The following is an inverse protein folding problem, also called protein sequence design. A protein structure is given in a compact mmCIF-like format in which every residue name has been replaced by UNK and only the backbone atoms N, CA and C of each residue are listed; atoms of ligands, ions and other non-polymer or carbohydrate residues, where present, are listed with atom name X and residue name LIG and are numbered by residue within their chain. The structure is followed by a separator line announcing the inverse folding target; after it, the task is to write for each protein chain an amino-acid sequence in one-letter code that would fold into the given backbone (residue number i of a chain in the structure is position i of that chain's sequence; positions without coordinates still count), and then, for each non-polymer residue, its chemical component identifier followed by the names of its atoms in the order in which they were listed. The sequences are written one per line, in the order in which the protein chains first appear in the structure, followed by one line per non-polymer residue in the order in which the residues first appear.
data_IF_621591377430
#
_entry.id   IF_621591377430
#
_cell.length_a   1.000
_cell.length_b   1.000
_cell.length_c   1.000
_cell.angle_alpha   90.00
_cell.angle_beta   90.00
_cell.angle_gamma   90.00
#
_symmetry.space_group_name_H-M   'P 1'
#
loop_
_entity.id
_entity.type
_entity.pdbx_description
1 polymer ?
#
# COMPACT_ATOMS: atom_id res chain seq x y z
N UNK A 1 -7.41 18.77 10.48
CA UNK A 1 -7.13 17.97 12.46
C UNK A 1 -5.72 18.26 12.63
N UNK A 2 -5.38 18.20 13.41
CA UNK A 2 -4.23 18.58 14.01
C UNK A 2 -4.08 18.38 15.43
N UNK A 3 -2.71 18.26 16.21
CA UNK A 3 -2.71 18.02 17.81
C UNK A 3 -2.99 19.64 18.35
N UNK A 4 -3.30 19.17 19.91
CA UNK A 4 -3.82 20.36 20.28
C UNK A 4 -2.73 21.47 21.05
N UNK A 5 -1.50 21.05 20.44
CA UNK A 5 -0.55 22.14 20.41
C UNK A 5 -0.33 23.28 19.47
N UNK A 6 -0.87 22.52 18.44
CA UNK A 6 -0.37 22.95 17.08
C UNK A 6 -0.87 24.63 16.99
N UNK A 7 -0.41 25.77 16.77
CA UNK A 7 -0.51 27.22 16.03
C UNK A 7 -1.97 27.06 15.66
N UNK A 8 -1.88 26.29 14.83
CA UNK A 8 -3.33 25.72 13.84
C UNK A 8 -4.56 25.73 14.58
N UNK A 9 -4.49 24.90 15.39
CA UNK A 9 -5.56 24.46 16.68
C UNK A 9 -6.31 25.76 17.45
N UNK A 10 -5.46 27.07 17.38
CA UNK A 10 -5.18 28.23 18.74
C UNK A 10 -5.85 29.38 17.29
N UNK A 11 -5.93 28.82 15.64
CA UNK A 11 -6.33 30.06 14.60
C UNK A 11 -8.07 30.30 14.79
N UNK A 12 -8.13 31.65 15.09
CA UNK A 12 -9.54 31.79 14.31
C UNK A 12 -9.92 31.40 13.11
N UNK A 13 -9.19 31.74 11.99
CA UNK A 13 -9.42 31.09 10.76
C UNK A 13 -10.10 29.89 10.27
N UNK A 14 -10.39 29.14 11.13
CA UNK A 14 -11.33 27.55 11.04
C UNK A 14 -12.27 27.36 12.18
N UNK A 15 -13.03 27.15 11.51
CA UNK A 15 -14.50 26.80 11.67
C UNK A 15 -14.51 26.37 13.00
N UNK A 16 -13.24 24.61 12.99
CA UNK A 16 -13.28 23.85 14.19
C UNK A 16 -12.06 23.10 14.15
N UNK A 17 -11.59 22.74 15.05
CA UNK A 17 -10.00 21.97 15.54
C UNK A 17 -10.78 20.37 16.03
N UNK A 18 -10.55 19.61 15.16
CA UNK A 18 -10.49 17.85 15.27
C UNK A 18 -8.92 17.34 15.76
N UNK A 19 -9.05 17.02 16.86
CA UNK A 19 -7.49 16.42 17.75
C UNK A 19 -7.19 15.04 17.20
N UNK A 20 -6.49 14.67 16.87
CA UNK A 20 -5.48 13.18 16.98
C UNK A 20 -4.56 13.14 17.94
N UNK A 21 -4.26 11.97 18.15
CA UNK A 21 -3.86 11.32 19.39
C UNK A 21 -2.51 11.33 18.99
N UNK A 22 -1.25 11.72 20.19
CA UNK A 22 -0.34 12.09 19.20
C UNK A 22 0.70 11.06 18.72
N UNK A 23 -0.16 9.08 18.89
CA UNK A 23 0.46 7.99 18.62
C UNK A 23 -0.03 7.09 17.30
N UNK A 24 -0.80 8.31 17.13
CA UNK A 24 -1.61 7.99 15.48
C UNK A 24 -0.27 8.18 14.23
N UNK A 25 0.30 7.59 14.14
CA UNK A 25 1.29 7.98 12.71
C UNK A 25 0.25 8.32 11.02
N UNK A 26 0.99 8.99 10.27
CA UNK A 26 0.44 9.70 9.27
C UNK A 26 -0.34 8.30 8.53
N UNK A 27 0.64 7.61 8.08
CA UNK A 27 0.47 6.25 7.50
C UNK A 27 -0.82 5.24 8.27
N UNK A 28 -1.37 5.18 9.23
CA UNK A 28 -2.28 4.87 9.89
C UNK A 28 -3.24 6.00 10.11
N UNK A 29 -3.47 7.21 9.48
CA UNK A 29 -4.80 8.24 10.27
C UNK A 29 -5.40 8.46 8.86
N UNK A 30 -5.64 7.33 8.09
CA UNK A 30 -7.38 7.48 7.17
C UNK A 30 -8.30 7.42 8.04
N UNK A 31 -8.45 6.71 9.07
CA UNK A 31 -9.35 6.27 9.80
C UNK A 31 -9.42 7.00 11.01
N UNK A 32 -8.62 7.88 11.13
CA UNK A 32 -8.45 8.94 12.08
C UNK A 32 -9.53 10.15 12.62
N UNK A 33 -9.11 11.22 12.51
CA UNK A 33 -10.25 12.33 13.24
C UNK A 33 -9.48 13.44 11.33
N UNK A 34 -8.41 13.13 11.07
CA UNK A 34 -8.08 13.17 9.38
C UNK A 34 -8.63 12.76 8.22
N UNK A 35 -9.13 11.89 8.23
CA UNK A 35 -9.56 10.92 7.34
C UNK A 35 -10.93 11.20 7.35
N UNK A 36 -11.74 11.25 8.49
CA UNK A 36 -12.72 10.99 8.92
C UNK A 36 -13.80 12.43 8.95
N UNK A 37 -13.09 13.45 9.31
CA UNK A 37 -13.56 14.69 8.73
C UNK A 37 -14.17 15.16 7.20
N UNK A 38 -13.27 14.66 6.49
CA UNK A 38 -12.42 15.59 5.33
C UNK A 38 -14.16 14.30 4.73
N UNK A 39 -13.78 12.72 4.70
CA UNK A 39 -15.01 12.02 4.19
C UNK A 39 -16.11 12.18 4.65
N UNK A 40 -16.44 12.18 6.26
CA UNK A 40 -17.80 12.50 6.67
C UNK A 40 -18.58 13.68 6.05
N UNK A 41 -17.35 14.97 5.88
CA UNK A 41 -17.88 16.15 4.97
C UNK A 41 -18.38 15.09 3.57
N UNK A 42 -17.17 14.50 2.61
CA UNK A 42 -17.72 14.63 1.31
C UNK A 42 -18.70 13.27 1.10
N UNK A 43 -18.70 12.55 1.94
CA UNK A 43 -19.55 11.26 1.98
C UNK A 43 -20.67 11.13 2.78
N UNK A 44 -20.90 11.84 3.32
CA UNK A 44 -21.97 11.65 4.89
C UNK A 44 -20.99 10.84 6.00
N UNK A 45 -21.42 11.03 7.38
CA UNK A 45 -20.80 10.52 8.29
C UNK A 45 -21.46 8.70 8.51
N UNK A 46 -22.58 8.31 8.06
CA UNK A 46 -22.65 6.69 7.38
C UNK A 46 -21.81 6.25 6.69
N UNK A 47 -21.25 6.71 5.93
CA UNK A 47 -20.43 6.03 4.93
C UNK A 47 -18.75 5.83 4.95
N UNK A 48 -18.22 6.88 6.51
CA UNK A 48 -17.16 6.48 7.04
C UNK A 48 -17.89 5.85 8.12
N UNK A 49 -18.18 5.54 8.91
CA UNK A 49 -18.79 4.59 9.86
C UNK A 49 -18.89 3.20 9.20
N UNK A 50 -19.36 3.05 7.73
CA UNK A 50 -19.42 1.74 7.08
C UNK A 50 -17.80 1.20 7.08
N UNK A 51 -16.98 2.42 6.58
CA UNK A 51 -15.43 2.22 6.59
C UNK A 51 -15.00 1.52 8.08
N UNK A 52 -15.04 1.65 8.65
CA UNK A 52 -14.79 1.66 10.03
C UNK A 52 -15.25 0.15 10.67
N UNK A 53 -16.83 -0.23 10.27
CA UNK A 53 -17.07 -1.38 10.10
C UNK A 53 -16.75 -2.72 9.59
N UNK A 54 -16.44 -2.52 8.40
CA UNK A 54 -15.41 -3.00 7.83
C UNK A 54 -13.96 -2.97 7.99
N UNK A 55 -13.52 -2.40 9.05
CA UNK A 55 -12.32 -2.71 9.52
C UNK A 55 -12.50 -3.49 10.72
N UNK A 56 -13.35 -3.49 11.48
CA UNK A 56 -13.51 -3.88 12.42
C UNK A 56 -13.60 -5.23 12.55
N UNK A 57 -14.58 -5.95 11.40
CA UNK A 57 -14.52 -7.40 11.30
C UNK A 57 -13.46 -7.80 10.64
N UNK A 58 -12.22 -7.14 9.68
CA UNK A 58 -11.29 -7.65 9.30
C UNK A 58 -10.18 -7.98 10.85
N UNK A 59 -10.43 -6.89 11.68
CA UNK A 59 -9.18 -6.95 12.79
C UNK A 59 -9.93 -8.23 13.69
N UNK A 60 -11.51 -8.55 13.80
CA UNK A 60 -11.28 -10.09 14.20
C UNK A 60 -10.99 -11.17 13.52
N UNK A 61 -10.93 -11.46 12.33
CA UNK A 61 -10.10 -12.23 11.48
C UNK A 61 -8.37 -12.06 11.95
N UNK A 62 -7.94 -10.95 12.06
CA UNK A 62 -6.88 -10.33 12.18
C UNK A 62 -6.21 -11.50 13.84
N UNK A 63 -7.45 -11.32 14.90
CA UNK A 63 -7.19 -11.89 15.97
C UNK A 63 -7.39 -13.47 15.92
N UNK A 64 -7.60 -14.36 14.78
CA UNK A 64 -7.16 -15.50 15.15
C UNK A 64 -6.25 -16.44 15.11
N UNK A 65 -6.27 -17.34 15.80
CA UNK A 65 -4.84 -18.15 16.23
C UNK A 65 -4.62 -19.19 15.09
N UNK A 66 -6.04 -19.99 14.17
CA UNK A 66 -5.53 -20.31 13.06
C UNK A 66 -5.13 -19.83 11.71
N UNK A 67 -4.09 -20.01 11.53
CA UNK A 67 -3.02 -19.30 9.96
C UNK A 67 -4.18 -19.29 9.07
N UNK A 68 -5.07 -20.69 8.91
CA UNK A 68 -5.63 -20.80 7.92
C UNK A 68 -6.91 -19.98 7.58
N UNK A 69 -7.26 -19.28 9.29
CA UNK A 69 -8.35 -18.90 9.17
C UNK A 69 -7.94 -16.96 9.55
N UNK A 70 -7.03 -17.09 9.56
CA UNK A 70 -6.61 -15.66 9.69
C UNK A 70 -5.75 -15.11 8.18
N UNK A 71 -6.23 -14.62 7.00
CA UNK A 71 -5.95 -14.03 5.97
C UNK A 71 -4.73 -13.04 6.19
N UNK A 72 -4.79 -12.17 7.15
CA UNK A 72 -3.69 -11.10 7.21
C UNK A 72 -2.38 -11.63 7.90
N UNK A 73 -2.16 -12.48 8.72
CA UNK A 73 -1.20 -13.13 8.91
C UNK A 73 -0.84 -14.45 7.51
N UNK A 74 -1.97 -14.90 7.40
CA UNK A 74 -1.19 -15.62 6.35
C UNK A 74 -0.50 -15.13 4.79
N UNK A 75 -1.30 -13.68 4.56
CA UNK A 75 -0.14 -13.08 3.62
C UNK A 75 1.00 -12.37 4.14
N UNK A 76 0.31 -11.86 5.10
CA UNK A 76 2.38 -11.36 5.95
C UNK A 76 3.55 -12.71 5.68
N UNK A 77 2.98 -13.86 6.29
CA UNK A 77 4.05 -15.15 6.22
C UNK A 77 4.55 -15.50 4.93
N UNK A 78 3.66 -15.40 4.06
CA UNK A 78 3.78 -15.12 2.10
C UNK A 78 4.55 -14.36 1.90
N UNK A 79 4.50 -12.85 2.51
CA UNK A 79 5.94 -11.73 2.20
C UNK A 79 6.69 -12.00 3.01
N UNK A 80 7.22 -12.40 3.75
CA UNK A 80 8.32 -12.56 4.79
C UNK A 80 8.79 -13.83 3.99
N UNK A 81 8.14 -15.12 3.66
CA UNK A 81 8.61 -15.94 3.13
C UNK A 81 9.57 -15.47 1.20
N UNK A 82 8.50 -14.82 0.50
CA UNK A 82 9.14 -14.37 -0.99
C UNK A 82 10.27 -13.16 -0.63
N UNK A 83 10.39 -12.68 0.36
CA UNK A 83 11.55 -11.50 0.52
C UNK A 83 12.92 -12.20 1.25
N UNK A 84 12.59 -13.01 2.48
CA UNK A 84 13.64 -13.63 2.98
C UNK A 84 13.97 -15.28 2.59
N UNK A 85 12.87 -15.96 2.18
CA UNK A 85 13.69 -17.37 1.72
C UNK A 85 13.92 -17.31 0.03
N UNK A 86 13.13 -16.60 -0.77
CA UNK A 86 13.28 -16.63 -2.12
C UNK A 86 14.00 -15.13 -2.70
N UNK A 87 14.00 -14.02 -1.85
CA UNK A 87 15.46 -13.51 -2.17
C UNK A 87 14.24 -12.37 -2.74
N UNK A 88 12.78 -12.15 -3.13
CA UNK A 88 12.58 -11.00 -4.31
C UNK A 88 12.59 -9.56 -3.39
N UNK A 89 13.16 -8.56 -4.04
CA UNK A 89 13.02 -7.13 -3.13
C UNK A 89 12.01 -6.28 -3.67
N UNK A 90 10.95 -6.45 -4.36
CA UNK A 90 10.04 -6.30 -4.61
C UNK A 90 8.68 -6.79 -4.40
N UNK A 91 7.54 -6.00 -4.28
CA UNK A 91 5.96 -6.31 -4.71
C UNK A 91 5.50 -5.62 -5.38
N UNK A 92 4.96 -6.12 -6.57
CA UNK A 92 3.96 -5.94 -7.26
C UNK A 92 2.42 -5.92 -6.92
N UNK A 93 1.59 -4.37 -6.44
CA UNK A 93 0.58 -4.54 -5.88
C UNK A 93 -0.91 -4.26 -7.38
N UNK A 94 -1.64 -4.80 -8.14
CA UNK A 94 -2.09 -4.53 -9.01
C UNK A 94 -3.45 -4.62 -8.60
N UNK A 95 -4.58 -3.73 -8.20
CA UNK A 95 -5.89 -3.16 -8.11
C UNK A 95 -6.12 -3.27 -9.16
N UNK A 96 -7.37 -4.00 -9.39
CA UNK A 96 -8.31 -4.18 -10.58
C UNK A 96 -9.33 -3.45 -10.68
N UNK A 97 -9.08 -2.27 -10.07
CA UNK A 97 -10.51 -0.70 -10.05
C UNK A 97 -10.04 0.16 -10.10
N UNK A 98 -10.17 1.15 -10.85
CA UNK A 98 -9.92 2.30 -10.86
C UNK A 98 -9.88 3.60 -9.80
N UNK A 99 -10.74 3.42 -8.72
CA UNK A 99 -10.83 3.66 -7.52
C UNK A 99 -9.72 3.70 -6.63
N UNK A 100 -9.54 2.26 -6.89
CA UNK A 100 -8.32 1.83 -6.12
C UNK A 100 -6.55 2.76 -6.97
N UNK A 101 -6.73 3.30 -7.39
CA UNK A 101 -5.76 3.89 -8.56
C UNK A 101 -4.52 4.32 -7.23
N UNK A 102 -5.07 5.07 -5.94
CA UNK A 102 -3.98 5.29 -5.26
C UNK A 102 -3.37 4.18 -4.20
N UNK A 103 -4.10 2.84 -3.65
CA UNK A 103 -3.86 2.21 -3.50
C UNK A 103 -1.97 1.50 -3.31
N UNK A 104 -1.74 1.54 -4.19
CA UNK A 104 -0.42 1.25 -4.46
C UNK A 104 0.24 2.31 -3.95
N UNK A 105 0.01 3.84 -3.86
CA UNK A 105 1.15 4.61 -3.23
C UNK A 105 0.75 4.50 -2.09
N UNK A 106 -0.76 4.22 -1.53
CA UNK A 106 -0.78 4.19 -0.28
C UNK A 106 -0.19 3.13 0.67
N UNK A 107 0.35 1.79 -0.07
CA UNK A 107 1.29 0.53 0.46
C UNK A 107 2.23 1.47 1.04
N UNK A 108 3.02 1.93 -0.39
CA UNK A 108 4.31 2.55 -0.42
C UNK A 108 4.44 2.72 1.02
N UNK A 109 3.94 3.88 1.56
CA UNK A 109 4.30 5.15 2.67
C UNK A 109 3.83 3.61 4.04
N UNK A 110 2.35 3.21 3.87
CA UNK A 110 2.19 1.85 4.61
C UNK A 110 3.28 0.72 5.50
N UNK A 111 3.46 0.62 4.17
CA UNK A 111 4.29 -0.78 4.73
C UNK A 111 6.41 -0.33 4.12
N UNK A 112 6.63 0.55 3.56
CA UNK A 112 7.75 0.63 3.34
C UNK A 112 8.55 1.67 4.62
N UNK A 113 7.75 2.99 5.25
CA UNK A 113 8.05 3.49 6.30
C UNK A 113 7.85 2.93 7.76
N UNK A 114 6.78 1.64 7.61
CA UNK A 114 6.47 0.76 8.83
C UNK A 114 8.07 -0.07 8.72
N UNK A 115 8.16 -0.91 8.00
CA UNK A 115 8.88 -1.81 7.97
C UNK A 115 10.43 -1.82 7.37
N UNK A 116 10.56 -0.94 6.30
CA UNK A 116 11.64 -0.50 5.47
C UNK A 116 13.04 -0.24 6.49
N UNK A 117 13.35 -0.84 7.89
CA UNK A 117 14.25 -0.37 8.60
C UNK A 117 15.41 -1.71 8.64
N UNK A 118 16.71 -1.05 9.13
CA UNK A 118 17.97 -1.51 9.41
C UNK A 118 18.47 -2.01 10.87
N UNK A 119 17.26 -1.48 11.94
CA UNK A 119 17.14 -1.89 13.06
C UNK A 119 16.59 -2.88 13.56
N UNK A 120 16.22 -3.62 14.66
CA UNK A 120 15.62 -3.60 15.57
C UNK A 120 14.68 -3.02 16.51
N UNK A 121 13.51 -3.41 16.60
CA UNK A 121 13.06 -2.25 17.76
C UNK A 121 13.35 -2.55 19.14
N UNK A 122 14.71 -2.51 19.09
CA UNK A 122 15.47 -2.48 20.47
C UNK A 122 16.58 -1.53 20.10
N UNK A 123 16.82 -1.16 18.68
CA UNK A 123 17.98 -0.55 18.20
C UNK A 123 18.96 -0.99 17.78
N UNK A 124 19.61 -2.25 17.85
CA UNK A 124 20.45 -3.00 17.27
C UNK A 124 19.92 -3.56 15.95
N UNK A 125 21.15 -3.38 15.27
CA UNK A 125 21.28 -3.27 13.58
C UNK A 125 20.95 -5.20 13.77
N UNK A 126 20.20 -5.04 12.61
CA UNK A 126 19.91 -6.50 11.71
C UNK A 126 20.88 -7.26 10.60
N UNK A 127 20.77 -8.15 10.42
CA UNK A 127 21.99 -9.11 9.73
C UNK A 127 20.77 -9.79 8.52
N UNK A 128 19.28 -9.25 8.74
CA UNK A 128 18.46 -9.66 7.37
C UNK A 128 17.87 -8.80 6.43
N UNK A 129 17.18 -9.34 5.78
CA UNK A 129 16.23 -8.17 4.87
C UNK A 129 14.92 -7.79 5.53
N UNK A 130 14.74 -6.40 5.43
CA UNK A 130 13.20 -6.34 6.16
C UNK A 130 12.31 -5.46 4.83
N UNK A 131 11.18 -5.22 5.30
CA UNK A 131 10.40 -4.95 4.17
C UNK A 131 10.77 -4.68 2.79
N UNK A 132 9.89 -5.08 1.62
CA UNK A 132 10.01 -5.21 0.26
C UNK A 132 9.86 -3.52 -0.36
N UNK A 133 10.17 -3.39 -1.52
CA UNK A 133 9.91 -1.89 -2.23
C UNK A 133 8.65 -2.82 -3.00
N UNK A 134 7.26 -1.55 -2.85
CA UNK A 134 6.30 -1.53 -3.44
C UNK A 134 5.73 -0.73 -4.51
N UNK A 135 5.58 -1.20 -5.23
CA UNK A 135 4.77 -0.33 -6.74
C UNK A 135 3.88 -1.20 -7.14
N UNK A 136 3.20 0.08 -7.76
CA UNK A 136 2.35 -0.82 -8.82
C UNK A 136 0.99 0.42 -9.53
N UNK A 137 -0.06 -0.60 -9.86
CA UNK A 137 -0.82 0.50 -10.98
C UNK A 137 -2.15 0.05 -10.96
N UNK A 138 -3.06 0.61 -11.21
CA UNK A 138 -4.18 -0.47 -11.61
C UNK A 138 -4.34 -1.17 -13.03
N UNK A 139 -4.60 -2.30 -12.75
CA UNK A 139 -5.17 -3.08 -14.05
C UNK A 139 -6.24 -1.87 -14.69
N UNK A 140 -6.46 -2.29 -15.97
CA UNK A 140 -5.31 -2.21 -17.25
C UNK A 140 -4.33 -1.50 -17.65
N UNK A 141 -4.44 -0.47 -16.68
CA UNK A 141 -3.23 0.94 -16.87
C UNK A 141 -1.70 0.41 -17.11
N UNK A 142 -1.58 -0.67 -15.69
CA UNK A 142 0.04 -0.96 -15.26
C UNK A 142 0.13 -2.00 -16.80
N UNK A 143 -0.10 -2.61 -17.30
CA UNK A 143 0.12 -3.86 -18.24
C UNK A 143 0.43 -2.53 -19.85
N UNK A 144 0.31 -1.74 -19.51
CA UNK A 144 0.93 -0.58 -21.20
C UNK A 144 2.31 0.34 -20.27
N UNK A 145 2.64 -0.42 -18.91
CA UNK A 145 3.96 0.23 -18.15
C UNK A 145 5.09 -0.33 -17.87
N UNK A 146 4.46 -1.38 -17.18
CA UNK A 146 5.94 -2.82 -16.25
C UNK A 146 5.43 -3.88 -16.60
N UNK A 147 4.47 -4.60 -17.18
CA UNK A 147 4.28 -5.97 -17.15
C UNK A 147 5.05 -6.41 -18.13
N UNK A 148 5.54 -5.49 -19.29
CA UNK A 148 6.34 -6.16 -19.99
C UNK A 148 8.12 -7.13 -18.89
N UNK A 149 8.51 -5.93 -18.07
CA UNK A 149 9.25 -6.31 -16.81
C UNK A 149 8.92 -7.61 -16.19
N UNK A 150 7.83 -7.51 -15.22
CA UNK A 150 7.00 -8.91 -15.02
C UNK A 150 6.83 -9.97 -15.47
N UNK A 151 6.57 -10.01 -16.90
CA UNK A 151 6.44 -10.83 -17.28
C UNK A 151 7.64 -11.69 -18.11
N UNK A 152 8.76 -10.53 -18.85
CA UNK A 152 10.30 -11.05 -19.61
C UNK A 152 11.57 -10.79 -18.74
N UNK A 153 11.20 -9.94 -17.94
CA UNK A 153 12.26 -8.91 -16.99
C UNK A 153 13.03 -10.09 -16.12
N UNK A 154 14.31 -10.36 -15.95
CA UNK A 154 15.22 -11.14 -15.21
C UNK A 154 14.95 -11.12 -13.46
N UNK A 155 14.33 -10.17 -13.18
CA UNK A 155 13.99 -10.19 -11.92
C UNK A 155 12.23 -10.72 -11.91
N UNK A 156 12.47 -11.14 -10.52
CA UNK A 156 11.06 -12.01 -10.16
C UNK A 156 10.67 -11.07 -9.04
N UNK A 157 9.29 -10.75 -9.64
CA UNK A 157 8.57 -9.54 -8.73
C UNK A 157 7.11 -10.56 -8.76
N UNK A 158 6.89 -10.94 -7.01
CA UNK A 158 5.75 -10.91 -6.43
C UNK A 158 4.59 -10.39 -6.78
N UNK A 159 3.27 -10.85 -7.29
CA UNK A 159 2.36 -9.61 -7.89
C UNK A 159 1.37 -10.17 -6.95
N UNK A 160 0.52 -8.69 -6.25
CA UNK A 160 -0.65 -8.88 -5.38
C UNK A 160 -2.02 -8.14 -6.26
N UNK A 161 -2.58 -9.20 -6.95
CA UNK A 161 -3.95 -8.94 -6.95
C UNK A 161 -4.65 -8.14 -6.19
N UNK A 162 -5.38 -7.04 -6.55
CA UNK A 162 -6.92 -7.16 -6.37
C UNK A 162 -8.09 -7.17 -7.17
N UNK A 163 -9.43 -7.49 -7.04
CA UNK A 163 -10.23 -7.42 -7.79
C UNK A 163 -11.76 -7.69 -7.35
N UNK A 164 -12.77 -7.42 -7.89
CA UNK A 164 -14.12 -7.50 -7.50
C UNK A 164 -14.85 -8.04 -8.09
N UNK A 165 -15.86 -8.49 -8.12
CA UNK A 165 -17.14 -9.39 -9.26
C UNK A 165 -17.54 -8.50 -9.59
N UNK A 166 -18.10 -7.29 -9.11
CA UNK A 166 -19.32 -6.58 -9.51
C UNK A 166 -19.10 -5.36 -9.45
N UNK A 167 -19.41 -4.46 -10.35
CA UNK A 167 -19.25 -3.09 -10.98
C UNK A 167 -19.33 -2.18 -9.67
N UNK A 168 -18.69 -1.04 -9.30
CA UNK A 168 -18.49 -0.17 -8.24
C UNK A 168 -19.70 0.50 -8.54
N UNK A 169 -20.20 0.55 -9.69
CA UNK A 169 -21.65 1.53 -10.12
C UNK A 169 -22.48 0.60 -10.29
N UNK A 170 -24.30 1.01 -9.75
CA UNK A 170 -25.28 -0.20 -10.02
C UNK A 170 -25.39 0.27 -11.66
N UNK A 171 -25.24 0.89 -12.51
CA UNK A 171 -24.70 0.45 -14.13
C UNK A 171 -23.52 0.53 -14.74
N UNK A 172 -23.16 -0.59 -15.36
CA UNK A 172 -22.05 -1.02 -16.00
C UNK A 172 -21.86 -1.07 -17.98
N UNK A 173 -21.36 -0.62 -18.22
CA UNK A 173 -20.88 -0.06 -19.37
C UNK A 173 -20.94 -1.55 -20.30
N UNK A 174 -22.04 -1.63 -21.42
CA UNK A 174 -21.90 -2.96 -22.10
C UNK A 174 -21.43 -2.66 -23.77
N UNK A 175 -20.44 -3.29 -23.84
CA UNK A 175 -19.59 -3.27 -25.45
C UNK A 175 -19.65 -4.91 -25.74
N UNK A 176 -20.05 -5.01 -27.21
CA UNK A 176 -20.19 -6.57 -27.67
C UNK A 176 -20.72 -7.58 -26.68
N UNK A 177 -21.80 -7.27 -26.03
CA UNK A 177 -22.28 -8.22 -25.22
C UNK A 177 -22.06 -8.70 -23.75
N UNK A 178 -20.42 -7.69 -23.46
CA UNK A 178 -19.76 -8.12 -22.55
C UNK A 178 -19.81 -6.78 -21.64
N UNK A 179 -20.05 -6.39 -20.07
CA UNK A 179 -20.06 -5.55 -19.08
C UNK A 179 -18.47 -4.93 -18.93
N UNK A 180 -17.77 -3.84 -18.63
CA UNK A 180 -16.92 -3.58 -18.42
C UNK A 180 -16.15 -4.61 -17.43
N UNK A 181 -17.10 -4.53 -16.14
CA UNK A 181 -16.55 -5.14 -14.88
C UNK A 181 -16.56 -6.85 -15.25
N UNK A 182 -17.19 -7.43 -16.40
CA UNK A 182 -16.68 -8.22 -16.84
C UNK A 182 -15.63 -8.90 -17.63
N UNK A 183 -15.15 -7.57 -18.62
CA UNK A 183 -14.19 -7.79 -19.27
C UNK A 183 -12.76 -7.43 -18.30
N UNK A 184 -12.70 -6.71 -17.43
CA UNK A 184 -11.90 -6.49 -16.38
C UNK A 184 -11.44 -8.03 -15.16
N UNK A 185 -12.51 -8.41 -15.03
CA UNK A 185 -12.56 -9.79 -14.30
C UNK A 185 -11.75 -10.87 -15.26
N UNK A 186 -12.13 -11.14 -16.53
CA UNK A 186 -11.61 -11.51 -17.24
C UNK A 186 -9.92 -11.46 -17.72
N UNK A 187 -9.88 -10.18 -17.83
CA UNK A 187 -8.39 -9.76 -18.32
C UNK A 187 -7.77 -10.17 -16.87
N UNK A 188 -8.29 -9.84 -15.49
CA UNK A 188 -6.99 -10.45 -14.41
C UNK A 188 -6.74 -11.39 -14.09
N UNK A 189 -8.11 -12.75 -14.45
CA UNK A 189 -7.81 -14.11 -14.36
C UNK A 189 -6.66 -14.49 -15.28
N UNK A 190 -6.97 -13.67 -16.75
CA UNK A 190 -5.99 -14.29 -18.23
C UNK A 190 -4.03 -13.72 -17.48
N UNK A 191 -3.94 -12.72 -17.35
CA UNK A 191 -2.89 -12.34 -16.48
C UNK A 191 -2.22 -12.71 -15.51
N UNK A 192 -3.07 -13.66 -14.33
CA UNK A 192 -2.72 -14.58 -13.83
C UNK A 192 -2.03 -15.82 -13.93
N UNK A 193 -3.36 -16.43 -14.71
CA UNK A 193 -2.80 -17.85 -15.90
C UNK A 193 -1.32 -17.43 -16.27
N UNK A 194 -0.97 -16.43 -17.30
CA UNK A 194 -0.20 -15.96 -18.13
C UNK A 194 1.35 -15.74 -17.10
N UNK A 195 1.38 -15.24 -16.18
CA UNK A 195 2.09 -14.89 -15.50
C UNK A 195 2.78 -16.71 -14.62
N UNK A 196 1.59 -16.89 -14.19
CA UNK A 196 2.17 -18.64 -13.53
C UNK A 196 2.30 -19.39 -14.40
N UNK A 197 1.89 -19.30 -15.95
CA UNK A 197 1.90 -20.59 -16.30
C UNK A 197 3.41 -20.12 -18.01
N UNK A 198 3.45 -18.70 -17.66
CA UNK A 198 3.98 -18.40 -19.65
C UNK A 198 3.66 -19.47 -20.55
N UNK A 199 3.96 -19.16 -21.90
CA UNK A 199 4.42 -19.77 -22.82
C UNK A 199 5.48 -20.34 -23.68
N UNK A 200 5.73 -21.01 -24.05
CA UNK A 200 6.87 -21.31 -24.82
C UNK A 200 6.57 -20.87 -26.58
N UNK A 201 7.65 -20.13 -27.05
CA UNK A 201 7.67 -20.15 -28.37
C UNK A 201 9.03 -20.62 -29.02
N UNK A 202 9.08 -21.09 -30.06
CA UNK A 202 10.39 -20.96 -31.27
C UNK A 202 11.33 -19.11 -30.65
N UNK A 203 10.47 -18.44 -31.63
CA UNK A 203 11.03 -17.13 -31.14
C UNK A 203 11.37 -16.30 -29.73
N UNK A 204 12.33 -17.02 -28.94
CA UNK A 204 12.95 -15.85 -27.68
C UNK A 204 11.93 -14.85 -27.51
N UNK A 205 11.81 -14.09 -28.64
CA UNK A 205 10.72 -12.51 -27.80
C UNK A 205 9.19 -12.83 -27.75
N UNK A 206 9.19 -14.10 -28.14
CA UNK A 206 7.50 -14.21 -27.82
C UNK A 206 7.05 -15.37 -26.93
N UNK A 207 8.65 -15.92 -26.07
CA UNK A 207 8.41 -16.55 -25.07
C UNK A 207 8.52 -16.20 -23.85
N UNK A 208 7.59 -16.60 -23.04
CA UNK A 208 7.24 -16.43 -21.67
C UNK A 208 7.69 -16.95 -20.40
N UNK A 209 8.55 -17.19 -19.81
CA UNK A 209 8.96 -18.17 -18.75
C UNK A 209 7.67 -18.27 -17.62
N UNK A 210 7.03 -17.73 -16.98
CA UNK A 210 6.19 -18.31 -16.37
C UNK A 210 6.68 -18.46 -15.05
N UNK A 211 5.82 -18.87 -13.95
CA UNK A 211 6.50 -18.92 -12.77
C UNK A 211 6.87 -17.99 -11.61
N UNK A 212 5.42 -16.65 -12.19
CA UNK A 212 6.05 -15.29 -11.37
C UNK A 212 4.55 -15.50 -10.60
N UNK A 213 4.84 -15.43 -9.61
CA UNK A 213 4.50 -15.77 -8.10
C UNK A 213 3.41 -14.62 -7.76
N UNK A 214 2.06 -15.00 -7.64
CA UNK A 214 0.69 -14.13 -7.73
C UNK A 214 -0.19 -14.68 -5.85
N UNK A 215 -0.71 -13.37 -5.88
CA UNK A 215 -1.87 -13.70 -4.83
C UNK A 215 -2.93 -12.70 -5.15
N UNK A 216 -3.91 -13.11 -4.57
CA UNK A 216 -5.62 -12.07 -5.11
C UNK A 216 -6.45 -12.02 -4.02
N UNK A 217 -6.62 -10.93 -3.95
CA UNK A 217 -7.39 -10.90 -3.05
C UNK A 217 -9.03 -10.39 -3.69
N UNK A 218 -10.20 -11.13 -3.55
CA UNK A 218 -11.28 -11.01 -4.46
C UNK A 218 -12.34 -10.75 -3.35
N UNK A 219 -12.93 -9.47 -3.48
CA UNK A 219 -14.29 -9.16 -2.83
C UNK A 219 -15.54 -9.09 -3.84
N UNK A 220 -16.70 -9.07 -3.42
CA UNK A 220 -18.03 -9.14 -4.43
C UNK A 220 -17.92 -7.75 -4.84
N UNK A 221 -18.39 -6.86 -4.53
CA UNK A 221 -18.21 -5.36 -4.86
C UNK A 221 -16.77 -4.20 -3.91
N UNK A 222 -16.35 -3.22 -4.70
CA UNK A 222 -16.32 -1.96 -3.85
C UNK A 222 -17.11 -1.24 -3.16
N UNK A 223 -17.32 -1.21 -1.67
CA UNK A 223 -18.17 -0.71 -0.69
C UNK A 223 -17.41 0.02 0.19
N UNK A 224 -17.85 0.69 0.82
CA UNK A 224 -17.30 1.02 1.80
C UNK A 224 -16.79 0.22 3.15
N UNK A 225 -17.39 -1.02 3.36
CA UNK A 225 -17.38 -1.62 4.27
C UNK A 225 -15.58 -2.62 3.76
N UNK A 226 -15.74 -3.20 2.10
CA UNK A 226 -15.16 -4.32 1.61
C UNK A 226 -13.94 -2.91 1.12
N UNK A 227 -13.74 -1.64 1.30
CA UNK A 227 -13.17 -0.80 1.50
C UNK A 227 -11.87 -0.68 2.74
N UNK A 228 -12.78 -1.01 3.68
CA UNK A 228 -12.22 -0.94 4.83
C UNK A 228 -11.40 -2.07 5.51
N UNK A 229 -12.17 -3.29 5.27
CA UNK A 229 -11.47 -4.77 5.59
C UNK A 229 -10.47 -4.86 4.28
N UNK A 230 -10.48 -3.89 3.29
CA UNK A 230 -8.99 -4.29 2.44
C UNK A 230 -7.57 -2.86 3.17
N UNK A 231 -8.21 -1.94 3.91
CA UNK A 231 -6.82 -1.20 4.57
C UNK A 231 -6.62 -1.73 5.52
N UNK A 232 -7.44 -2.47 6.68
CA UNK A 232 -7.15 -3.11 7.77
C UNK A 232 -6.77 -4.64 7.50
N UNK A 233 -7.05 -5.38 6.24
CA UNK A 233 -5.78 -6.15 5.77
C UNK A 233 -4.47 -6.12 5.83
N UNK A 234 -4.31 -4.95 4.90
CA UNK A 234 -2.92 -4.66 4.92
C UNK A 234 -2.18 -4.04 6.15
N UNK A 235 -2.91 -3.29 6.93
CA UNK A 235 -2.35 -2.57 8.15
C UNK A 235 -1.69 -3.56 8.95
N UNK A 236 -3.04 -5.06 9.20
CA UNK A 236 -2.40 -6.13 9.65
C UNK A 236 -1.44 -6.92 9.50
N UNK A 237 -1.64 -7.13 8.23
CA UNK A 237 -0.40 -7.99 7.23
C UNK A 237 1.08 -6.81 7.42
N UNK A 238 0.91 -5.83 7.27
CA UNK A 238 2.48 -4.85 7.75
C UNK A 238 3.05 -4.90 8.96
N UNK A 239 1.78 -4.86 10.58
CA UNK A 239 1.84 -5.12 11.60
C UNK A 239 2.59 -6.51 12.04
N UNK A 240 2.06 -7.68 11.27
CA UNK A 240 2.32 -8.70 11.45
C UNK A 240 3.92 -9.22 11.20
N UNK A 241 4.46 -8.61 9.48
CA UNK A 241 5.72 -8.61 9.32
C UNK A 241 6.29 -8.19 10.08
N UNK A 242 6.37 -6.55 10.94
CA UNK A 242 7.09 -5.91 11.52
C UNK A 242 7.44 -6.99 12.97
N UNK A 243 6.44 -7.68 13.56
CA UNK A 243 6.76 -8.28 14.68
C UNK A 243 7.74 -9.65 14.04
N UNK A 244 7.17 -9.98 12.99
CA UNK A 244 8.24 -11.17 12.22
C UNK A 244 9.79 -10.73 12.07
N UNK A 245 9.78 -9.75 11.59
CA UNK A 245 11.14 -8.91 11.28
C UNK A 245 11.54 -8.22 12.82
N UNK A 246 10.68 -8.42 13.61
CA UNK A 246 11.37 -7.85 15.21
C UNK A 246 11.41 -6.05 14.77
N UNK A 247 10.97 -5.58 14.01
CA UNK A 247 10.91 -3.96 14.19
C UNK A 247 9.99 -3.36 14.44
N UNK A 248 10.53 -1.71 14.49
CA UNK A 248 9.40 -0.89 14.77
C UNK A 248 8.97 -0.32 13.81
N UNK A 249 7.78 -1.11 13.81
CA UNK A 249 6.31 -0.34 12.41
C UNK A 249 6.04 0.84 12.49
N UNK A 250 6.10 1.25 13.64
CA UNK A 250 5.21 2.68 14.26
C UNK A 250 6.45 4.03 14.40
N UNK A 251 7.29 3.75 14.11
CA UNK A 251 8.43 5.05 13.94
C UNK A 251 8.67 5.84 12.62
N UNK A 252 9.10 6.78 12.23
CA UNK A 252 9.26 7.01 11.11
C UNK A 252 10.76 7.88 10.78
N UNK A 253 11.80 7.48 11.87
CA UNK A 253 13.30 8.01 11.79
C UNK A 253 13.41 8.96 10.45
N UNK A 254 13.78 7.82 9.48
CA UNK A 254 14.63 8.31 7.78
C UNK A 254 14.12 9.62 7.52
N UNK A 255 12.66 10.04 7.71
CA UNK A 255 12.84 11.57 7.25
C UNK A 255 12.68 12.56 7.55
N UNK A 256 13.29 12.44 9.21
CA UNK A 256 13.83 13.29 10.25
C UNK A 256 14.73 14.41 9.76
N UNK A 257 16.40 13.94 9.40
CA UNK A 257 17.47 14.22 8.87
C UNK A 257 17.03 15.01 7.64
N UNK A 258 16.20 14.85 6.68
CA UNK A 258 16.00 15.62 5.58
C UNK A 258 15.30 17.09 6.11
N UNK A 259 14.29 16.96 7.10
CA UNK A 259 13.53 18.11 7.99
C UNK A 259 14.33 18.73 8.39
N UNK A 260 15.09 18.55 9.02
CA UNK A 260 16.79 19.29 9.73
C UNK A 260 17.61 20.22 9.13
N UNK A 261 17.90 19.43 7.48
CA UNK A 261 18.88 19.93 6.58
C UNK A 261 17.80 20.93 5.38
N UNK A 262 17.05 21.04 5.35
CA UNK A 262 15.68 21.59 4.91
C UNK A 262 15.84 22.82 6.01
N UNK A 263 15.79 23.16 7.18
CA UNK A 263 15.29 23.81 8.19
C UNK A 263 16.80 24.85 7.62
N UNK A 264 17.69 23.91 8.19
CA UNK A 264 19.38 24.73 8.03
C UNK A 264 19.35 25.27 6.62
N UNK A 265 18.93 24.72 5.46
CA UNK A 265 18.69 25.59 4.58
C UNK A 265 18.28 27.04 4.40
N UNK A 266 17.13 26.64 4.59
CA UNK A 266 16.31 28.27 4.86
C UNK A 266 16.45 29.45 5.81
N UNK A 267 17.78 28.61 6.87
CA UNK A 267 18.00 29.64 7.76
C UNK A 267 19.59 30.57 7.61
N UNK A 268 19.57 29.81 6.06
CA UNK A 268 21.39 30.16 5.35
C UNK A 268 21.94 29.34 6.67
N UNK A 269 21.92 28.31 7.31
CA UNK A 269 22.80 27.91 8.17
C UNK A 269 23.60 26.64 7.45
N UNK A 270 24.04 27.23 5.93
CA UNK A 270 24.67 25.86 5.14
C UNK A 270 26.15 25.59 4.99
N UNK A 271 26.55 24.55 5.43
CA UNK A 271 28.13 24.47 5.30
C UNK A 271 28.40 22.98 3.98
N UNK A 272 29.87 22.91 3.68
CA UNK A 272 30.18 22.08 3.12
C UNK A 272 29.21 21.15 1.53
N UNK A 273 29.14 20.12 1.47
CA UNK A 273 27.69 19.79 0.78
C UNK A 273 26.15 20.13 0.52
N UNK A 274 25.81 20.67 1.67
CA UNK A 274 24.49 21.18 2.18
C UNK A 274 24.80 22.69 1.25
N UNK A 275 25.73 23.29 1.50
CA UNK A 275 26.15 24.83 0.91
C UNK A 275 26.19 24.62 -0.81
N UNK A 276 26.25 23.09 -1.68
CA UNK A 276 27.17 23.12 -2.57
C UNK A 276 25.64 23.23 -3.52
N UNK A 277 24.83 22.31 -2.53
CA UNK A 277 23.71 21.71 -3.51
C UNK A 277 22.25 23.10 -3.46
N UNK A 278 22.50 23.94 -1.98
CA UNK A 278 21.53 24.81 -1.97
C UNK A 278 21.87 26.50 -2.74
N UNK A 279 23.28 26.18 -3.19
CA UNK A 279 24.03 27.51 -3.81
C UNK A 279 23.31 26.78 -5.31
N UNK A 280 23.22 25.61 -6.00
CA UNK A 280 22.42 24.66 -7.38
C UNK A 280 21.42 25.84 -7.60
N UNK A 281 20.25 25.99 -6.41
CA UNK A 281 19.18 26.05 -6.28
C UNK A 281 18.80 27.80 -5.93
N UNK A 282 20.11 28.64 -6.05
CA UNK A 282 20.24 29.90 -5.59
C UNK A 282 19.40 30.14 -4.06
N UNK A 283 19.42 29.55 -3.50
CA UNK A 283 19.24 29.85 -2.02
C UNK A 283 20.07 29.32 -0.89
#
# INVERSE_FOLDING_TARGET
ATSETSPLAKSDDYLAAFFMDDFIGGRYSSVSSVGGVILSLAFGPDVFARILDGMAEEDKLATNKDIKANPDLLDALIGVYERNVQGYPETAVLPYSQALSRFPAHLQQCDMESNGKSVNRFGEPVDYVTGPIIFGEPGTNGQHSFYQLLHQGTDIVPLQFVGFKDSQLATDVVIEGSTSQKKLCANVAAQIVAFACGKDDENNNKKFEGGRPSSIIIGDQLTPESLGSLLAHFENKIMFQGFIWNVNSFDQEGVQLGKVLAKRVLAHETEGALKAYSDLFEI
#
